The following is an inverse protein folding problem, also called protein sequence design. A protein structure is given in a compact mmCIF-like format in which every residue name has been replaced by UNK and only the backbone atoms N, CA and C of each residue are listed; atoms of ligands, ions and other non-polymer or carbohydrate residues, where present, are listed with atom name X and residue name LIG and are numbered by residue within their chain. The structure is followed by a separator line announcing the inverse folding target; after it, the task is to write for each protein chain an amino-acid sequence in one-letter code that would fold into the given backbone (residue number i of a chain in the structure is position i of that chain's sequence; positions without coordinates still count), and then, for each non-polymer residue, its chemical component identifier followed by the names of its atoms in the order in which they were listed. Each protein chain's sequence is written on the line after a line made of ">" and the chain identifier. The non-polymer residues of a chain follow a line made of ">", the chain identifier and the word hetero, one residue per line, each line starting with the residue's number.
data_IF_577134570874
#
_entry.id   IF_577134570874
#
_cell.length_a   1.000
_cell.length_b   1.000
_cell.length_c   1.000
_cell.angle_alpha   90.00
_cell.angle_beta   90.00
_cell.angle_gamma   90.00
#
_symmetry.space_group_name_H-M   'P 1'
#
loop_
_entity.id
_entity.type
_entity.pdbx_description
1 polymer ?
#
# COMPACT_ATOMS: atom_id res chain seq x y z
N UNK A 1 -18.26 6.20 -1.85
CA UNK A 1 -18.82 4.30 -1.32
C UNK A 1 -17.51 3.59 -1.13
N UNK A 2 -17.80 3.02 0.17
CA UNK A 2 -16.85 1.93 0.70
C UNK A 2 -17.10 0.72 -0.48
N UNK A 3 -15.78 0.23 -0.94
CA UNK A 3 -15.53 -1.14 -1.86
C UNK A 3 -14.66 -1.60 -1.17
N UNK A 4 -14.27 -2.96 -1.55
CA UNK A 4 -13.48 -3.90 -1.55
C UNK A 4 -12.38 -3.52 -2.45
N UNK A 5 -10.98 -3.31 -1.77
CA UNK A 5 -9.98 -2.88 -2.62
C UNK A 5 -9.54 -3.98 -3.34
N UNK A 6 -9.73 -5.63 -3.29
CA UNK A 6 -9.45 -6.48 -4.04
C UNK A 6 -10.41 -6.02 -4.81
N UNK A 7 -11.80 -6.25 -4.76
CA UNK A 7 -12.16 -5.82 -6.20
C UNK A 7 -12.16 -4.20 -7.53
N UNK A 8 -10.97 -3.38 -6.67
CA UNK A 8 -11.33 -2.04 -7.18
C UNK A 8 -9.74 -2.67 -7.97
N UNK A 9 -9.01 -3.07 -7.50
CA UNK A 9 -7.72 -3.65 -7.96
C UNK A 9 -7.59 -4.54 -9.16
N UNK A 10 -8.64 -5.67 -9.18
CA UNK A 10 -8.59 -6.60 -9.87
C UNK A 10 -9.18 -5.40 -11.30
N UNK A 11 -10.23 -4.99 -11.19
CA UNK A 11 -10.81 -3.88 -11.95
C UNK A 11 -9.71 -3.05 -12.52
N UNK A 12 -8.23 -2.25 -11.70
CA UNK A 12 -7.82 -1.99 -12.19
C UNK A 12 -6.52 -2.31 -12.76
N UNK A 13 -6.60 -3.85 -12.67
CA UNK A 13 -5.41 -4.57 -13.68
C UNK A 13 -6.21 -4.97 -15.32
N UNK A 14 -7.87 -5.09 -15.31
CA UNK A 14 -8.52 -5.44 -16.21
C UNK A 14 -8.19 -4.18 -17.23
N UNK A 15 -8.01 -2.92 -16.94
CA UNK A 15 -8.82 -1.96 -17.45
C UNK A 15 -7.29 -1.01 -17.52
N UNK A 16 -6.17 -1.85 -16.91
CA UNK A 16 -4.52 -1.23 -17.08
C UNK A 16 -4.61 -0.07 -16.71
N UNK A 17 -4.80 0.25 -15.55
CA UNK A 17 -4.33 1.50 -14.46
C UNK A 17 -4.08 0.68 -13.30
N UNK A 18 -3.58 2.07 -12.41
CA UNK A 18 -3.61 2.07 -10.98
C UNK A 18 -4.09 3.09 -10.41
N UNK A 19 -4.57 1.99 -8.47
CA UNK A 19 -5.53 3.40 -7.81
C UNK A 19 -4.06 3.50 -7.33
N UNK A 20 -4.20 5.15 -7.07
CA UNK A 20 -3.55 5.55 -5.72
C UNK A 20 -4.01 5.31 -4.37
N UNK A 21 -2.92 4.79 -3.91
CA UNK A 21 -2.99 4.88 -1.61
C UNK A 21 -2.66 5.77 -1.47
N UNK A 22 -2.90 6.67 -0.53
CA UNK A 22 -2.43 8.17 -0.22
C UNK A 22 -2.51 8.00 1.46
N UNK A 23 -1.25 7.66 2.00
CA UNK A 23 -1.42 7.63 3.59
C UNK A 23 -1.62 9.33 4.18
N UNK A 24 -2.71 8.96 4.81
CA UNK A 24 -3.27 10.32 5.45
C UNK A 24 -2.79 10.71 6.92
N UNK A 25 -2.50 12.01 7.53
CA UNK A 25 -2.13 11.96 8.40
C UNK A 25 -2.88 13.53 9.06
N UNK A 26 -3.70 13.98 8.61
CA UNK A 26 -4.70 15.13 9.00
C UNK A 26 -5.75 15.21 8.04
N UNK A 27 -6.52 16.34 8.38
CA UNK A 27 -7.94 16.33 7.98
C UNK A 27 -8.20 17.25 6.82
N UNK A 28 -6.39 18.35 6.89
CA UNK A 28 -6.66 18.71 5.81
C UNK A 28 -6.00 17.94 4.27
N UNK A 29 -4.93 17.10 4.82
CA UNK A 29 -4.63 16.11 3.17
C UNK A 29 -5.92 15.50 3.17
N UNK A 30 -6.67 14.93 4.02
CA UNK A 30 -7.78 13.81 3.33
C UNK A 30 -8.78 14.94 2.80
N UNK A 31 -8.68 16.12 3.65
CA UNK A 31 -10.18 17.13 2.34
C UNK A 31 -9.05 17.44 0.76
N UNK A 32 -8.16 17.66 0.75
CA UNK A 32 -7.31 17.82 -0.74
C UNK A 32 -7.14 16.21 -1.56
N UNK A 33 -6.85 15.45 -0.68
CA UNK A 33 -6.59 14.20 -1.29
C UNK A 33 -8.58 14.02 -2.28
N UNK A 34 -9.21 13.59 -1.02
CA UNK A 34 -10.48 13.56 -1.54
C UNK A 34 -11.28 14.53 -2.54
N UNK A 35 -11.22 15.98 -2.57
CA UNK A 35 -11.63 16.99 -3.72
C UNK A 35 -10.85 16.87 -4.95
N UNK A 36 -9.11 16.20 -4.71
CA UNK A 36 -8.68 15.95 -5.79
C UNK A 36 -9.51 14.70 -6.47
N UNK A 37 -9.30 12.97 -5.86
CA UNK A 37 -10.14 12.74 -6.43
C UNK A 37 -11.69 12.32 -6.97
N UNK A 38 -12.57 13.44 -6.32
CA UNK A 38 -13.43 14.03 -7.03
C UNK A 38 -13.57 14.70 -8.10
N UNK A 39 -12.65 15.43 -8.53
CA UNK A 39 -12.60 16.50 -9.67
C UNK A 39 -12.16 15.53 -10.82
N UNK A 40 -11.27 14.57 -10.31
CA UNK A 40 -10.68 13.72 -11.55
C UNK A 40 -11.63 12.34 -11.72
N UNK A 41 -12.40 12.29 -10.82
CA UNK A 41 -12.96 11.00 -10.75
C UNK A 41 -12.76 9.24 -10.78
N UNK A 42 -11.41 9.67 -9.79
CA UNK A 42 -10.77 8.73 -9.71
C UNK A 42 -10.98 8.04 -8.40
N UNK A 43 -11.28 6.69 -8.28
CA UNK A 43 -11.23 5.69 -7.06
C UNK A 43 -9.91 6.08 -6.24
N UNK A 44 -10.19 5.58 -4.97
CA UNK A 44 -9.33 6.22 -4.02
C UNK A 44 -8.89 4.61 -2.73
N UNK A 45 -7.54 4.91 -2.63
CA UNK A 45 -7.32 4.21 -1.03
C UNK A 45 -7.35 4.94 -0.36
N UNK A 46 -7.47 5.11 0.71
CA UNK A 46 -6.81 6.66 1.96
C UNK A 46 -6.45 4.64 3.17
N UNK A 47 -5.16 5.00 3.19
CA UNK A 47 -4.39 4.31 4.49
C UNK A 47 -4.00 4.69 5.48
N UNK A 48 -3.46 4.29 6.58
CA UNK A 48 -3.00 4.87 7.80
C UNK A 48 -1.77 3.76 8.31
N UNK A 49 -0.73 3.84 8.58
CA UNK A 49 -0.02 2.30 9.11
C UNK A 49 0.57 2.45 10.61
N UNK A 50 1.14 1.32 10.94
CA UNK A 50 1.79 0.33 11.97
C UNK A 50 2.96 1.96 12.39
N UNK A 51 3.75 2.46 11.58
CA UNK A 51 4.85 3.69 12.15
C UNK A 51 4.33 4.95 12.79
N UNK A 52 3.39 5.00 12.67
CA UNK A 52 2.81 6.20 13.12
C UNK A 52 1.84 6.28 14.17
N UNK A 53 1.19 5.10 14.94
CA UNK A 53 0.86 4.96 15.91
C UNK A 53 1.27 5.82 17.63
N UNK A 54 2.05 6.43 17.26
CA UNK A 54 2.92 7.02 18.52
C UNK A 54 2.14 8.46 19.01
N UNK A 55 1.64 8.64 17.91
CA UNK A 55 1.42 10.48 17.80
C UNK A 55 -0.40 10.66 17.69
N UNK A 56 -1.25 9.24 17.51
CA UNK A 56 -2.45 9.41 16.90
C UNK A 56 -3.46 8.82 17.63
N UNK A 57 -4.62 8.76 18.21
CA UNK A 57 -5.63 8.35 18.06
C UNK A 57 -6.42 8.13 17.25
N UNK A 58 -6.02 6.43 16.79
CA UNK A 58 -6.27 5.42 15.71
C UNK A 58 -7.98 5.76 15.38
N UNK A 59 -8.43 5.60 16.31
CA UNK A 59 -9.88 5.46 16.59
C UNK A 59 -10.35 6.42 15.82
N UNK A 60 -10.39 7.62 16.30
CA UNK A 60 -10.53 9.00 15.61
C UNK A 60 -10.51 8.93 14.32
N UNK A 61 -9.07 8.87 14.19
CA UNK A 61 -8.53 8.98 12.64
C UNK A 61 -9.37 8.09 11.31
N UNK A 62 -9.40 6.46 12.03
CA UNK A 62 -10.20 5.63 11.38
C UNK A 62 -11.85 6.45 10.76
N UNK A 63 -12.33 7.09 11.66
CA UNK A 63 -13.87 7.46 11.94
C UNK A 63 -13.82 8.43 10.78
N UNK A 64 -12.77 9.23 10.60
CA UNK A 64 -12.50 10.82 10.14
C UNK A 64 -12.51 9.81 8.37
N UNK A 65 -11.69 9.23 8.20
CA UNK A 65 -11.72 8.67 6.92
C UNK A 65 -12.72 8.48 6.67
N UNK A 66 -13.36 7.18 7.27
CA UNK A 66 -15.14 7.01 7.10
C UNK A 66 -16.08 7.52 6.62
N UNK A 67 -16.33 8.73 7.62
CA UNK A 67 -16.92 9.52 7.04
C UNK A 67 -16.92 10.50 5.70
N UNK A 68 -15.42 10.82 4.96
CA UNK A 68 -14.90 10.84 3.85
C UNK A 68 -15.61 9.70 2.76
N UNK A 69 -14.90 8.98 2.99
CA UNK A 69 -15.47 7.67 2.12
C UNK A 69 -16.86 7.12 2.26
N UNK A 70 -17.76 7.67 2.87
CA UNK A 70 -18.95 7.31 2.78
C UNK A 70 -20.09 8.27 2.36
N UNK A 71 -19.81 9.61 2.58
CA UNK A 71 -20.41 11.00 1.83
C UNK A 71 -20.10 11.02 0.03
N UNK A 72 -18.64 10.33 -0.26
CA UNK A 72 -18.38 10.37 -1.88
C UNK A 72 -19.13 9.02 -2.62
N UNK A 73 -19.15 9.45 -4.08
CA UNK A 73 -19.64 8.38 -4.85
C UNK A 73 -18.65 8.20 -5.59
N UNK A 74 -17.67 8.12 -5.56
CA UNK A 74 -16.45 7.58 -6.09
C UNK A 74 -16.12 5.88 -5.23
N UNK A 75 -15.83 4.95 -5.61
CA UNK A 75 -14.69 4.13 -4.98
C UNK A 75 -14.13 3.96 -4.31
N UNK A 76 -14.32 4.28 -2.78
CA UNK A 76 -12.88 4.54 -1.80
C UNK A 76 -12.78 3.15 -0.94
N UNK A 77 -11.73 3.09 -0.54
CA UNK A 77 -11.77 2.35 0.68
C UNK A 77 -10.56 2.94 1.53
N UNK A 78 -10.54 1.88 3.18
CA UNK A 78 -9.94 2.48 4.08
C UNK A 78 -8.91 1.46 4.71
N UNK A 79 -7.57 1.10 4.31
CA UNK A 79 -6.51 0.32 3.85
C UNK A 79 -5.36 0.76 5.20
N UNK A 80 -4.97 -0.61 5.95
CA UNK A 80 -3.93 -0.55 6.85
C UNK A 80 -2.76 -1.03 6.06
N UNK A 81 -2.04 0.17 6.41
CA UNK A 81 -0.67 -0.13 5.84
C UNK A 81 0.60 -0.89 6.50
N UNK A 82 1.15 -1.93 6.01
CA UNK A 82 2.54 -2.30 7.18
C UNK A 82 2.09 -2.61 8.35
N UNK A 83 1.23 -4.09 8.32
CA UNK A 83 1.01 -4.27 9.60
C UNK A 83 1.92 -5.61 10.09
N UNK A 84 2.03 -5.27 11.35
CA UNK A 84 3.76 -6.01 11.34
C UNK A 84 3.07 -7.30 12.62
N UNK A 85 1.89 -7.43 12.98
CA UNK A 85 1.81 -8.64 13.41
C UNK A 85 0.43 -8.88 13.25
N UNK A 86 -0.30 -10.28 13.86
CA UNK A 86 -1.52 -10.53 13.97
C UNK A 86 -2.28 -9.65 14.52
N UNK A 87 -2.24 -9.19 15.67
CA UNK A 87 -2.79 -8.27 16.95
C UNK A 87 -2.87 -7.28 16.10
N UNK A 88 -1.81 -6.41 15.99
CA UNK A 88 -2.26 -5.14 15.43
C UNK A 88 -3.30 -5.01 13.83
N UNK A 89 -2.95 -5.77 13.25
CA UNK A 89 -4.28 -6.25 11.64
C UNK A 89 -5.65 -6.39 12.32
N UNK A 90 -5.65 -7.44 13.18
CA UNK A 90 -6.84 -7.79 13.95
C UNK A 90 -7.23 -6.18 14.39
N UNK A 91 -6.81 -5.79 15.39
CA UNK A 91 -7.51 -4.52 15.91
C UNK A 91 -7.57 -3.33 14.37
N UNK A 92 -6.70 -3.15 13.70
CA UNK A 92 -7.49 -2.52 12.46
C UNK A 92 -8.49 -2.50 12.47
N UNK A 93 -8.93 -4.03 11.55
CA UNK A 93 -9.99 -4.59 11.33
C UNK A 93 -11.83 -4.33 12.17
N UNK A 94 -11.17 -4.51 13.62
CA UNK A 94 -12.47 -4.00 14.67
C UNK A 94 -12.81 -2.37 14.87
N UNK A 95 -11.70 -1.58 14.52
CA UNK A 95 -12.08 -0.12 14.56
C UNK A 95 -11.91 0.21 13.18
N UNK A 96 -12.27 -0.41 12.17
CA UNK A 96 -13.02 0.09 10.84
C UNK A 96 -12.76 -0.18 9.53
N UNK A 97 -11.47 -0.38 9.35
CA UNK A 97 -10.42 -0.70 8.23
C UNK A 97 -11.34 -1.74 7.18
N UNK A 98 -11.41 -1.72 6.22
CA UNK A 98 -11.50 -2.51 5.28
C UNK A 98 -10.43 -3.33 4.81
N UNK A 99 -9.71 -3.08 4.21
CA UNK A 99 -8.56 -3.58 4.04
C UNK A 99 -7.23 -4.02 4.65
N UNK A 100 -6.28 -4.37 4.69
CA UNK A 100 -5.08 -4.66 5.21
C UNK A 100 -3.95 -5.42 4.25
N UNK A 101 -2.78 -4.67 4.57
CA UNK A 101 -1.81 -5.44 4.83
C UNK A 101 -0.91 -5.75 6.08
N UNK A 102 -0.56 -7.13 5.54
CA UNK A 102 0.48 -8.06 6.58
C UNK A 102 1.60 -8.27 6.24
N UNK A 103 2.69 -7.48 7.14
CA UNK A 103 4.32 -7.35 6.18
C UNK A 103 5.44 -7.99 7.32
N UNK A 104 5.56 -8.90 6.50
CA UNK A 104 6.63 -10.37 7.07
C UNK A 104 7.87 -10.04 6.25
N UNK A 105 8.05 -9.02 5.21
CA UNK A 105 9.54 -9.15 4.19
C UNK A 105 10.31 -8.75 4.90
N UNK A 106 10.46 -8.63 6.34
CA UNK A 106 11.66 -8.92 7.42
C UNK A 106 11.81 -9.89 7.83
N UNK A 107 11.45 -10.93 7.69
CA UNK A 107 11.95 -12.13 8.11
C UNK A 107 11.63 -13.33 7.20
N UNK A 108 12.40 -14.59 7.42
CA UNK A 108 12.40 -15.50 6.66
C UNK A 108 10.99 -15.85 5.24
N UNK A 109 11.46 -16.04 4.33
CA UNK A 109 10.32 -16.91 3.78
C UNK A 109 9.31 -17.37 4.09
N UNK A 110 9.96 -18.51 4.67
CA UNK A 110 8.55 -19.41 5.76
C UNK A 110 7.99 -18.53 6.66
N UNK A 111 8.44 -17.88 7.73
CA UNK A 111 7.82 -16.64 8.32
C UNK A 111 6.81 -16.12 7.87
N UNK A 112 7.28 -15.47 6.93
CA UNK A 112 6.33 -14.19 6.25
C UNK A 112 4.97 -15.08 5.34
N UNK A 113 5.16 -16.08 4.63
CA UNK A 113 4.58 -17.28 4.53
C UNK A 113 3.31 -17.37 5.52
N UNK A 114 3.73 -18.22 6.93
CA UNK A 114 2.91 -18.36 7.60
C UNK A 114 2.30 -17.72 8.62
N UNK A 115 2.82 -15.88 8.64
CA UNK A 115 2.56 -14.59 9.56
C UNK A 115 1.35 -14.11 8.56
N UNK A 116 1.48 -14.54 6.90
CA UNK A 116 0.43 -13.92 6.05
C UNK A 116 -0.70 -15.04 5.92
N UNK A 117 -0.43 -16.30 6.11
CA UNK A 117 -1.45 -17.48 5.94
C UNK A 117 -2.30 -17.05 7.03
N UNK A 118 -2.28 -16.87 8.42
CA UNK A 118 -2.75 -16.80 9.49
C UNK A 118 -3.37 -15.38 9.69
N UNK A 119 -3.44 -14.93 8.47
CA UNK A 119 -4.28 -13.02 8.99
C UNK A 119 -5.51 -13.45 7.60
N UNK A 120 -4.62 -14.29 6.13
CA UNK A 120 -5.93 -15.02 5.55
C UNK A 120 -6.36 -15.65 5.91
N UNK A 121 -6.31 -16.74 6.48
CA UNK A 121 -7.26 -17.41 7.30
C UNK A 121 -8.28 -16.79 7.94
N UNK A 122 -7.94 -15.69 8.68
CA UNK A 122 -8.77 -15.58 10.11
C UNK A 122 -9.96 -14.37 9.00
N UNK A 123 -9.30 -13.35 8.03
CA UNK A 123 -9.78 -12.48 7.40
C UNK A 123 -10.48 -12.53 6.22
N UNK A 124 -9.93 -13.39 5.51
CA UNK A 124 -11.00 -13.72 4.07
C UNK A 124 -12.51 -14.12 4.17
N UNK A 125 -12.73 -14.96 5.22
CA UNK A 125 -14.39 -15.49 5.70
C UNK A 125 -14.73 -13.72 5.82
N UNK A 126 -14.26 -13.23 6.34
CA UNK A 126 -14.88 -11.51 6.71
C UNK A 126 -14.84 -11.00 5.68
N UNK A 127 -14.66 -11.50 4.15
CA UNK A 127 -14.45 -10.65 3.15
C UNK A 127 -13.58 -9.35 3.04
N UNK A 128 -12.21 -9.39 4.34
CA UNK A 128 -11.39 -8.25 3.82
C UNK A 128 -10.52 -8.91 3.57
N UNK A 129 -9.94 -8.28 2.19
CA UNK A 129 -8.64 -8.50 1.32
C UNK A 129 -7.49 -7.86 1.95
N UNK A 130 -6.61 -9.22 1.43
CA UNK A 130 -5.42 -9.38 2.32
C UNK A 130 -4.16 -8.97 0.91
N UNK A 131 -3.27 -8.13 1.51
CA UNK A 131 -1.62 -7.81 0.99
C UNK A 131 -0.68 -7.83 1.59
N UNK A 132 0.21 -8.40 0.98
CA UNK A 132 1.31 -8.74 1.41
C UNK A 132 2.47 -8.62 0.46
N UNK A 133 3.86 -8.48 1.47
CA UNK A 133 5.16 -7.92 0.79
C UNK A 133 6.10 -8.72 0.52
N UNK A 134 6.72 -9.14 -0.56
CA UNK A 134 8.10 -10.11 -0.80
C UNK A 134 9.20 -9.28 -1.40
N UNK A 135 9.99 -9.39 -0.75
CA UNK A 135 11.18 -8.84 -0.95
C UNK A 135 11.03 -7.70 0.36
N UNK A 136 12.18 -6.81 0.49
CA UNK A 136 12.09 -5.81 1.55
C UNK A 136 12.07 -4.18 0.81
N UNK A 137 11.34 -3.47 1.46
CA UNK A 137 10.97 -2.42 0.78
C UNK A 137 11.95 -1.36 2.07
N UNK A 138 12.30 -1.73 2.75
CA UNK A 138 13.09 -1.24 3.91
C UNK A 138 12.19 -0.39 4.80
N UNK A 139 12.30 -0.22 5.92
CA UNK A 139 11.94 0.99 7.03
C UNK A 139 12.23 2.27 6.80
N UNK A 140 11.16 2.91 7.34
CA UNK A 140 11.32 4.41 6.64
C UNK A 140 11.85 5.48 7.96
N UNK A 141 12.52 4.60 8.85
CA UNK A 141 13.42 5.18 10.26
C UNK A 141 14.65 5.83 9.99
N UNK A 142 15.18 4.50 9.29
CA UNK A 142 16.78 4.60 9.32
C UNK A 142 17.23 4.59 7.80
N UNK A 143 17.75 5.56 6.92
CA UNK A 143 18.44 5.56 5.81
C UNK A 143 18.90 4.28 5.48
N UNK A 144 20.34 4.53 6.49
CA UNK A 144 21.60 3.35 6.10
C UNK A 144 21.03 2.25 6.49
N UNK A 145 20.32 2.11 7.62
CA UNK A 145 18.95 0.83 7.98
C UNK A 145 18.83 0.20 6.56
N UNK A 146 17.81 1.43 5.93
CA UNK A 146 17.19 0.51 5.14
C UNK A 146 17.98 0.30 3.91
N UNK A 147 18.88 0.67 3.48
CA UNK A 147 19.36 0.37 2.82
C UNK A 147 20.64 -1.00 2.58
N UNK A 148 20.85 -1.20 3.73
CA UNK A 148 21.60 -2.51 4.63
C UNK A 148 20.71 -3.60 4.42
N UNK A 149 19.41 -3.37 4.67
CA UNK A 149 18.23 -4.37 4.85
C UNK A 149 17.39 -4.29 3.37
N UNK A 150 17.55 -3.97 2.37
CA UNK A 150 16.59 -3.92 1.09
C UNK A 150 16.97 -5.12 0.58
N UNK A 151 16.22 -5.77 0.05
CA UNK A 151 15.81 -6.89 -0.69
C UNK A 151 15.10 -6.92 -1.96
N UNK A 152 15.54 -7.01 -3.45
CA UNK A 152 14.84 -7.61 -4.56
C UNK A 152 13.79 -8.59 -4.36
N UNK A 153 12.35 -8.41 -4.96
CA UNK A 153 11.73 -9.57 -5.12
C UNK A 153 12.11 -10.72 -5.73
N UNK A 154 12.43 -12.01 -5.21
CA UNK A 154 12.93 -12.59 -5.94
C UNK A 154 11.84 -13.68 -6.87
N UNK A 155 11.75 -13.65 -8.32
CA UNK A 155 10.89 -13.28 -8.98
C UNK A 155 10.43 -15.28 -9.02
N UNK A 156 11.59 -16.02 -8.75
CA UNK A 156 10.99 -17.36 -8.19
C UNK A 156 10.35 -18.37 -7.38
N UNK A 157 10.27 -17.25 -6.38
CA UNK A 157 9.37 -17.47 -4.78
C UNK A 157 8.33 -16.68 -4.83
N UNK A 158 7.75 -15.52 -6.18
CA UNK A 158 6.81 -15.15 -5.88
C UNK A 158 5.34 -15.75 -6.58
N UNK A 159 4.92 -16.21 -7.12
CA UNK A 159 4.01 -17.26 -7.85
C UNK A 159 4.06 -18.32 -6.48
N UNK A 160 5.23 -19.10 -5.57
CA UNK A 160 4.60 -19.86 -4.36
C UNK A 160 4.34 -19.39 -3.48
N UNK A 161 4.54 -18.10 -3.39
CA UNK A 161 4.09 -16.73 -2.26
C UNK A 161 3.18 -16.66 -1.83
N UNK A 162 2.25 -16.26 -3.16
CA UNK A 162 0.97 -16.29 -3.37
C UNK A 162 -0.01 -17.47 -3.59
N UNK A 163 0.77 -19.09 -4.27
CA UNK A 163 -0.09 -19.81 -3.83
C UNK A 163 -0.03 -20.07 -2.39
N UNK A 164 0.78 -20.31 -1.55
CA UNK A 164 0.92 -20.58 -0.10
C UNK A 164 0.33 -19.60 0.77
N UNK A 165 0.03 -18.33 0.46
CA UNK A 165 -0.75 -17.38 1.74
C UNK A 165 -2.35 -17.30 1.35
N UNK A 166 -2.03 -16.97 -0.46
CA UNK A 166 -3.39 -17.01 -0.61
C UNK A 166 -4.20 -15.22 -0.95
N UNK A 167 -3.02 -14.37 -0.70
CA UNK A 167 -3.39 -13.34 -0.78
C UNK A 167 -3.56 -12.53 -1.86
N UNK A 168 -4.43 -11.37 -2.05
CA UNK A 168 -5.11 -10.66 -3.00
C UNK A 168 -4.41 -9.44 -3.72
N UNK A 169 -2.87 -9.08 -3.42
CA UNK A 169 -2.63 -8.48 -3.43
C UNK A 169 -1.18 -8.51 -2.88
N UNK A 170 0.01 -8.55 -4.33
CA UNK A 170 1.26 -8.48 -3.86
C UNK A 170 2.17 -7.12 -4.37
N UNK A 171 2.62 -6.78 -2.78
CA UNK A 171 4.02 -5.40 -2.86
C UNK A 171 5.15 -6.47 -3.24
N UNK A 172 5.76 -5.44 -4.20
CA UNK A 172 6.97 -6.34 -5.08
C UNK A 172 8.08 -4.78 -4.79
N UNK A 173 9.04 -5.08 -3.99
CA UNK A 173 10.71 -4.43 -4.10
C UNK A 173 11.63 -4.61 -5.42
N UNK A 174 11.37 -3.92 -6.26
CA UNK A 174 12.21 -3.49 -7.70
C UNK A 174 12.81 -2.32 -7.61
N UNK A 175 13.73 -1.82 -6.47
CA UNK A 175 14.12 -0.60 -6.67
C UNK A 175 13.52 0.35 -5.67
N UNK A 176 12.33 0.61 -5.65
CA UNK A 176 11.32 1.20 -4.82
C UNK A 176 11.98 1.48 -3.24
N UNK A 177 11.67 2.69 -2.50
CA UNK A 177 12.17 2.94 -1.22
C UNK A 177 11.06 3.82 -0.34
N UNK A 178 10.79 3.16 0.58
CA UNK A 178 9.89 4.38 1.63
C UNK A 178 11.17 5.83 1.91
N UNK A 179 10.68 6.60 2.29
CA UNK A 179 11.42 7.96 2.58
C UNK A 179 11.76 8.86 1.28
N UNK A 180 12.32 9.77 1.67
CA UNK A 180 12.70 11.07 0.62
C UNK A 180 14.25 10.31 -0.30
N UNK A 181 13.67 9.83 -1.43
CA UNK A 181 15.08 9.63 -2.14
C UNK A 181 16.51 10.26 -2.62
N UNK A 182 17.65 10.04 -2.29
CA UNK A 182 18.52 11.27 -2.03
C UNK A 182 19.58 10.56 -3.49
N UNK A 183 18.96 10.17 -4.58
CA UNK A 183 19.74 9.84 -5.84
C UNK A 183 18.02 9.61 -6.23
N UNK A 184 18.16 9.60 -7.70
CA UNK A 184 16.89 9.28 -8.75
C UNK A 184 16.71 8.06 -8.57
N UNK A 185 15.91 7.18 -8.09
CA UNK A 185 15.63 5.86 -7.85
C UNK A 185 15.71 5.07 -9.27
N UNK A 186 16.05 4.20 -8.92
CA UNK A 186 16.36 2.79 -10.12
C UNK A 186 15.71 1.65 -10.08
N UNK A 187 14.79 1.56 -10.67
CA UNK A 187 13.48 0.50 -10.97
C UNK A 187 13.81 -0.26 -11.73
N UNK A 188 13.80 -1.59 -11.04
CA UNK A 188 14.00 -2.51 -12.15
C UNK A 188 12.78 -3.29 -12.50
N UNK A 189 12.23 -2.57 -13.91
CA UNK A 189 11.37 -3.36 -14.59
C UNK A 189 11.54 -4.81 -14.87
N UNK A 190 12.90 -5.45 -15.22
CA UNK A 190 12.55 -6.71 -15.31
C UNK A 190 12.53 -7.50 -14.21
N UNK A 191 12.25 -7.09 -13.33
CA UNK A 191 12.04 -8.20 -12.14
C UNK A 191 10.74 -7.70 -11.99
N UNK A 192 10.06 -6.72 -12.45
CA UNK A 192 8.73 -6.22 -12.60
C UNK A 192 7.77 -7.85 -13.71
N UNK A 193 8.78 -7.11 -14.85
CA UNK A 193 8.13 -8.52 -15.88
C UNK A 193 8.13 -10.09 -15.46
N UNK A 194 9.13 -10.39 -15.00
CA UNK A 194 8.88 -11.66 -14.38
C UNK A 194 8.35 -11.98 -13.45
N UNK A 195 7.89 -11.63 -12.73
CA UNK A 195 6.96 -11.04 -11.40
C UNK A 195 5.60 -11.55 -11.83
N UNK A 196 5.26 -10.08 -12.84
CA UNK A 196 4.04 -10.15 -13.58
C UNK A 196 3.45 -11.34 -14.61
N UNK A 197 4.65 -12.11 -14.98
CA UNK A 197 4.70 -13.33 -16.23
C UNK A 197 4.06 -14.44 -15.30
N UNK A 198 4.16 -14.67 -14.22
CA UNK A 198 4.00 -15.90 -12.97
C UNK A 198 3.10 -15.69 -12.01
N UNK A 199 2.93 -14.34 -11.42
CA UNK A 199 1.51 -13.77 -10.87
C UNK A 199 0.61 -13.38 -10.99
N UNK A 200 -1.11 -14.10 -10.83
CA UNK A 200 -1.83 -13.35 -11.74
C UNK A 200 -2.74 -12.29 -10.78
N UNK A 201 -2.36 -11.85 -9.39
CA UNK A 201 -2.55 -11.47 -8.96
C UNK A 201 -2.39 -9.78 -8.94
N UNK A 202 -3.00 -9.13 -8.75
CA UNK A 202 -2.97 -6.77 -8.32
C UNK A 202 -1.50 -6.71 -7.72
N UNK A 203 -0.64 -5.82 -8.47
CA UNK A 203 0.80 -5.59 -8.14
C UNK A 203 0.89 -4.04 -7.66
N UNK A 204 1.73 -4.19 -6.15
CA UNK A 204 1.68 -2.93 -5.79
C UNK A 204 3.06 -2.23 -5.68
N UNK A 205 3.18 -1.17 -5.88
CA UNK A 205 4.55 -0.22 -5.91
C UNK A 205 4.12 0.50 -4.55
N UNK A 206 5.20 -0.07 -3.62
CA UNK A 206 5.56 1.29 -1.89
C UNK A 206 6.16 2.01 -2.58
N UNK A 207 6.49 3.22 -1.90
CA UNK A 207 7.63 4.34 -1.70
C UNK A 207 7.38 4.94 -3.19
N UNK A 208 6.45 5.25 -4.05
CA UNK A 208 6.32 5.76 -5.23
C UNK A 208 6.80 7.46 -5.22
N UNK A 209 6.86 8.30 -4.03
CA UNK A 209 6.52 9.60 -3.53
C UNK A 209 7.99 9.55 -4.16
N UNK A 210 8.33 10.41 -5.61
CA UNK A 210 9.67 10.49 -5.84
C UNK A 210 10.42 9.88 -7.27
N UNK A 211 9.41 8.78 -7.48
CA UNK A 211 9.94 8.05 -8.73
C UNK A 211 9.09 8.83 -9.88
N UNK A 212 9.89 8.91 -11.02
CA UNK A 212 9.66 9.94 -12.10
C UNK A 212 8.10 9.38 -13.14
N UNK A 213 7.48 10.35 -13.60
CA UNK A 213 6.50 10.13 -14.47
C UNK A 213 6.34 8.97 -15.32
N UNK A 214 7.44 8.71 -15.91
CA UNK A 214 7.84 8.04 -17.11
C UNK A 214 7.62 6.51 -16.73
N UNK A 215 8.52 6.39 -15.28
CA UNK A 215 8.80 5.44 -14.66
C UNK A 215 7.43 4.23 -13.78
N UNK A 216 6.58 5.58 -13.25
CA UNK A 216 5.46 5.46 -12.68
C UNK A 216 4.65 4.70 -13.88
N UNK A 217 4.46 5.42 -15.06
CA UNK A 217 3.45 5.10 -15.93
C UNK A 217 3.92 3.59 -16.96
N UNK A 218 5.61 3.64 -16.97
CA UNK A 218 6.12 1.89 -17.37
C UNK A 218 5.76 1.02 -16.76
N UNK A 219 5.60 1.16 -15.11
CA UNK A 219 5.46 -0.07 -13.69
C UNK A 219 4.20 -0.67 -14.46
N UNK A 220 3.30 0.67 -14.10
CA UNK A 220 1.50 0.61 -14.60
C UNK A 220 1.64 -0.13 -15.90
N UNK A 221 2.12 0.03 -16.87
CA UNK A 221 1.80 -1.13 -18.18
C UNK A 221 2.30 -2.64 -18.14
N UNK A 222 3.36 -2.67 -17.21
CA UNK A 222 4.01 -3.95 -16.54
C UNK A 222 2.93 -4.80 -15.65
N UNK A 223 1.84 -4.11 -15.52
CA UNK A 223 0.60 -4.30 -14.34
C UNK A 223 0.47 -3.89 -12.56
N UNK A 224 1.40 -3.15 -12.14
CA UNK A 224 1.31 -2.28 -11.47
C UNK A 224 0.24 -2.10 -10.97
N UNK A 225 -0.91 -2.25 -10.13
CA UNK A 225 -2.18 -1.46 -10.05
C UNK A 225 -2.74 -0.81 -8.82
N UNK A 226 -1.79 -0.19 -7.58
CA UNK A 226 -1.72 -0.15 -6.26
C UNK A 226 -0.47 0.79 -6.68
N UNK A 227 -0.34 2.22 -6.15
CA UNK A 227 0.51 2.79 -5.91
C UNK A 227 0.43 3.50 -4.63
N UNK A 228 1.78 3.06 -3.76
CA UNK A 228 1.92 4.38 -2.59
C UNK A 228 1.94 5.42 -2.18
N UNK A 229 1.66 6.50 -1.60
CA UNK A 229 1.88 7.92 -1.55
C UNK A 229 2.19 8.61 -0.79
N UNK A 230 3.14 8.75 -0.43
CA UNK A 230 3.49 9.48 1.50
C UNK A 230 4.17 10.07 1.65
N UNK A 231 5.47 10.10 1.24
CA UNK A 231 6.56 11.30 1.69
C UNK A 231 6.16 12.86 1.15
N UNK A 232 5.71 12.42 -0.38
CA UNK A 232 5.61 13.73 -0.99
C UNK A 232 4.40 14.48 -0.25
N UNK A 233 3.69 13.97 -0.13
CA UNK A 233 2.18 14.43 0.61
C UNK A 233 2.59 15.19 1.71
N UNK A 234 3.25 14.40 2.85
CA UNK A 234 3.93 14.79 4.32
C UNK A 234 4.43 16.06 3.61
N UNK A 235 5.71 16.41 3.02
CA UNK A 235 6.61 17.58 2.96
C UNK A 235 6.19 18.21 2.21
N UNK A 236 4.64 18.41 1.31
CA UNK A 236 4.09 19.33 0.07
C UNK A 236 3.02 19.64 1.11
N UNK A 237 2.28 19.45 1.81
CA UNK A 237 1.07 19.37 2.16
C UNK A 237 0.96 20.80 3.08
N UNK A 238 0.14 21.83 2.74
CA UNK A 238 0.34 22.57 3.52
C UNK A 238 0.03 23.17 5.08
N UNK A 239 0.71 23.51 5.63
CA UNK A 239 0.40 23.80 6.98
C UNK A 239 -0.33 25.02 7.90
N UNK A 240 -1.09 24.93 8.44
CA UNK A 240 -1.96 26.05 9.10
C UNK A 240 -0.59 27.47 9.27
N UNK A 241 0.51 26.68 9.60
CA UNK A 241 1.79 27.65 9.96
C UNK A 241 2.64 28.37 8.67
N UNK A 242 2.10 27.86 7.56
CA UNK A 242 2.63 28.34 6.01
C UNK A 242 1.52 29.27 5.75
N UNK A 243 0.36 29.47 6.06
CA UNK A 243 -0.65 30.77 5.62
C UNK A 243 -0.63 31.67 6.36
N UNK A 244 0.82 32.20 7.13
CA UNK A 244 0.92 33.28 8.06
C UNK A 244 1.55 34.37 7.28
#
# INVERSE_FOLDING_TARGET
>A
MLVSTKDMLVKAQKEHYAVANFCIWNVEMLSGVMKACEKLQSPVILSFGSGFLVNTDINHFVNMMRSYATQTSLPCSIHWDHGRSFEIVSHAIDIGYNSLMIDGSAYSFEENIRMTREVVDKFHPMCIPVEAELGHVGAETDYEEALNHYMYTDPSQAAEFVEKTGIDSLAVAIGNQHGAYTAPPQINFEILEKVRRDVSIPLVLHGASGIGDEDIRHAISLGITKINIHTCLLYTSPSPRDTR
#
